data_IF_491872036301
#
_entry.id   IF_491872036301
#
_cell.length_a   1.000
_cell.length_b   1.000
_cell.length_c   1.000
_cell.angle_alpha   90.00
_cell.angle_beta   90.00
_cell.angle_gamma   90.00
#
_symmetry.space_group_name_H-M   'P 1'
#
loop_
_entity.id
_entity.type
_entity.pdbx_description
1 polymer ?
#
# COMPACT_ATOMS: atom_id res chain seq x y z
N UNK A 1 25.19 -36.87 11.06
CA UNK A 1 24.24 -35.91 12.05
C UNK A 1 25.62 -34.79 12.62
N UNK A 2 26.06 -33.96 11.71
CA UNK A 2 26.16 -33.13 12.19
C UNK A 2 25.87 -31.46 11.47
N UNK A 3 25.62 -32.05 10.21
CA UNK A 3 25.18 -30.54 9.27
C UNK A 3 23.41 -30.44 9.57
N UNK A 4 22.64 -30.49 9.93
CA UNK A 4 21.31 -30.08 10.53
C UNK A 4 21.09 -28.71 11.34
N UNK A 5 22.33 -29.00 12.42
CA UNK A 5 22.40 -27.91 13.49
C UNK A 5 22.68 -26.24 13.05
N UNK A 6 23.53 -26.82 12.37
CA UNK A 6 24.54 -25.43 11.79
C UNK A 6 23.04 -24.22 10.95
N UNK A 7 22.42 -25.21 10.04
CA UNK A 7 21.45 -23.79 9.56
C UNK A 7 20.20 -23.54 10.67
N UNK A 8 20.19 -23.82 11.63
CA UNK A 8 19.19 -23.54 12.43
C UNK A 8 19.88 -22.42 13.44
N UNK A 9 21.03 -22.15 13.12
CA UNK A 9 21.79 -20.85 14.05
C UNK A 9 21.49 -19.71 13.54
N UNK A 10 21.27 -20.06 11.68
CA UNK A 10 21.23 -18.45 11.10
C UNK A 10 19.37 -18.28 11.20
N UNK A 11 19.10 -18.20 12.29
CA UNK A 11 17.94 -17.81 13.05
C UNK A 11 18.76 -16.11 12.60
N UNK A 12 18.32 -14.98 12.19
CA UNK A 12 19.08 -13.93 12.00
C UNK A 12 19.15 -13.48 13.18
N UNK A 13 20.24 -13.09 13.77
CA UNK A 13 20.06 -12.50 15.52
C UNK A 13 20.06 -11.07 15.35
N UNK A 14 19.53 -10.53 14.54
CA UNK A 14 18.53 -9.02 14.14
C UNK A 14 17.69 -8.69 14.45
N UNK A 15 16.76 -9.87 14.85
CA UNK A 15 15.20 -10.07 15.49
C UNK A 15 14.90 -9.30 16.45
N UNK A 16 16.16 -9.62 17.09
CA UNK A 16 16.41 -8.54 18.64
C UNK A 16 16.99 -7.57 18.49
N UNK A 17 17.66 -6.80 17.56
CA UNK A 17 18.41 -5.58 17.39
C UNK A 17 18.13 -5.04 18.12
N UNK A 18 18.99 -4.29 18.92
CA UNK A 18 18.26 -3.16 20.06
C UNK A 18 18.15 -2.05 19.45
N UNK A 19 17.33 -0.99 19.53
CA UNK A 19 16.57 -0.12 19.47
C UNK A 19 17.39 0.98 19.04
N UNK A 20 18.20 1.35 19.90
CA UNK A 20 19.09 2.27 19.53
C UNK A 20 20.19 2.18 18.19
N UNK A 21 20.89 0.92 18.05
CA UNK A 21 21.24 0.25 17.05
C UNK A 21 20.69 0.40 15.71
N UNK A 22 19.33 0.06 15.79
CA UNK A 22 18.25 0.26 14.76
C UNK A 22 18.24 1.93 14.48
N UNK A 23 18.23 2.55 15.45
CA UNK A 23 18.36 4.31 14.94
C UNK A 23 19.58 4.67 14.40
N UNK A 24 20.43 4.28 14.88
CA UNK A 24 21.44 4.29 14.57
C UNK A 24 22.01 3.67 12.63
N UNK A 25 21.25 3.02 12.55
CA UNK A 25 21.47 2.18 11.51
C UNK A 25 20.83 3.15 10.63
N UNK A 26 19.37 3.44 10.69
CA UNK A 26 18.51 4.06 9.76
C UNK A 26 18.92 5.39 9.25
N UNK A 27 19.13 6.34 10.37
CA UNK A 27 19.83 7.31 9.71
C UNK A 27 21.10 7.41 8.69
N UNK A 28 21.73 6.68 8.44
CA UNK A 28 22.15 6.39 7.37
C UNK A 28 21.79 5.69 5.94
N UNK A 29 20.77 5.05 5.95
CA UNK A 29 19.49 4.66 5.01
C UNK A 29 19.04 5.71 4.25
N UNK A 30 19.16 5.47 3.15
CA UNK A 30 17.85 6.13 2.06
C UNK A 30 16.81 5.69 2.24
N UNK A 31 16.00 6.55 1.59
CA UNK A 31 14.25 6.21 2.04
C UNK A 31 13.72 5.30 1.91
N UNK A 32 14.48 4.38 0.15
CA UNK A 32 13.83 3.35 -0.56
C UNK A 32 14.40 1.60 0.74
N UNK A 33 15.21 2.33 1.07
CA UNK A 33 16.26 1.21 2.08
C UNK A 33 15.41 1.40 3.58
N UNK A 34 15.05 2.58 3.97
CA UNK A 34 13.98 2.32 5.31
C UNK A 34 12.74 1.86 4.95
N UNK A 35 12.18 2.47 3.67
CA UNK A 35 10.68 1.54 3.45
C UNK A 35 11.18 0.30 3.72
N UNK A 36 11.81 -0.56 3.36
CA UNK A 36 11.84 -2.07 3.28
C UNK A 36 12.06 -3.03 4.62
N UNK A 37 12.77 -1.78 5.75
CA UNK A 37 12.78 -2.12 7.24
C UNK A 37 11.35 -2.26 7.83
N UNK A 38 10.33 -1.89 7.13
CA UNK A 38 9.05 -1.86 7.79
C UNK A 38 8.57 -3.29 7.34
N UNK A 39 8.85 -4.35 6.52
CA UNK A 39 8.58 -5.58 6.42
C UNK A 39 9.46 -6.52 6.69
N UNK A 40 10.92 -6.20 7.33
CA UNK A 40 11.55 -7.61 8.37
C UNK A 40 10.62 -8.10 9.11
N UNK A 41 10.52 -7.51 10.29
CA UNK A 41 9.90 -8.10 11.45
C UNK A 41 8.59 -6.93 12.26
N UNK A 42 8.18 -7.30 13.19
CA UNK A 42 7.32 -6.68 13.80
C UNK A 42 8.55 -5.50 14.56
N UNK A 43 9.47 -5.71 15.11
CA UNK A 43 10.47 -4.86 16.16
C UNK A 43 10.95 -3.66 15.43
N UNK A 44 11.82 -4.48 14.11
CA UNK A 44 11.97 -3.42 12.86
C UNK A 44 10.78 -2.32 12.15
N UNK A 45 9.30 -2.71 12.36
CA UNK A 45 8.57 -1.65 11.79
C UNK A 45 8.03 -0.93 12.53
N UNK A 46 8.34 -1.22 14.15
CA UNK A 46 8.32 -0.70 15.29
C UNK A 46 8.86 0.66 15.23
N UNK A 47 10.13 0.58 15.12
CA UNK A 47 11.09 1.61 15.63
C UNK A 47 11.47 1.95 13.98
N UNK A 48 11.08 1.79 12.88
CA UNK A 48 10.67 2.33 11.42
C UNK A 48 9.94 3.26 11.45
N UNK A 49 8.49 2.83 11.67
CA UNK A 49 7.89 4.14 12.29
C UNK A 49 8.33 4.92 13.05
N UNK A 50 8.37 4.68 14.14
CA UNK A 50 8.99 5.73 15.52
C UNK A 50 9.84 6.71 14.60
N UNK A 51 10.93 6.08 14.29
CA UNK A 51 12.00 6.94 13.37
C UNK A 51 11.81 7.90 12.81
N UNK A 52 10.55 7.52 12.00
CA UNK A 52 9.90 8.33 10.57
C UNK A 52 8.98 9.48 11.29
N UNK A 53 8.42 9.20 12.09
CA UNK A 53 7.38 10.14 13.18
C UNK A 53 8.81 11.39 13.97
N UNK A 54 9.35 10.46 14.24
CA UNK A 54 10.57 11.53 15.38
C UNK A 54 10.81 12.37 14.34
N UNK A 55 11.12 11.73 13.09
CA UNK A 55 12.23 12.75 12.01
C UNK A 55 11.58 13.53 10.90
N UNK A 56 9.98 13.03 11.21
CA UNK A 56 9.46 13.48 10.27
C UNK A 56 9.63 13.55 8.55
N UNK A 57 10.01 12.18 8.78
CA UNK A 57 10.68 11.55 6.82
C UNK A 57 9.03 10.98 6.24
N UNK A 58 8.20 10.98 6.63
CA UNK A 58 6.86 10.30 5.64
C UNK A 58 6.57 11.15 4.69
N UNK A 59 6.94 12.74 4.70
CA UNK A 59 7.16 13.55 2.85
C UNK A 59 8.23 12.76 2.25
N UNK A 60 8.75 12.57 2.86
CA UNK A 60 10.20 12.14 1.88
C UNK A 60 9.74 10.60 0.94
N UNK A 61 9.28 9.47 1.98
CA UNK A 61 8.76 8.28 1.83
C UNK A 61 7.90 8.36 0.51
N UNK A 62 6.21 9.08 0.85
CA UNK A 62 5.67 9.00 -0.22
C UNK A 62 5.96 9.65 -1.26
N UNK A 63 6.70 10.91 -1.26
CA UNK A 63 7.33 11.21 -2.80
C UNK A 63 7.91 10.39 -3.33
N UNK A 64 8.88 9.75 -2.73
CA UNK A 64 9.69 8.54 -3.10
C UNK A 64 9.17 7.30 -4.30
N UNK A 65 8.10 6.99 -3.29
CA UNK A 65 7.50 5.24 -3.29
C UNK A 65 5.99 5.84 -4.29
N UNK A 66 5.69 6.97 -4.14
CA UNK A 66 4.18 6.95 -5.54
C UNK A 66 4.73 7.27 -6.19
N UNK A 67 5.44 8.68 -6.47
CA UNK A 67 5.76 9.05 -7.54
C UNK A 67 6.54 7.83 -8.80
N UNK A 68 7.08 7.39 -7.86
CA UNK A 68 8.08 6.66 -9.00
C UNK A 68 7.62 5.44 -10.01
N UNK A 69 6.17 5.66 -9.00
CA UNK A 69 5.24 4.13 -9.92
C UNK A 69 4.25 5.14 -11.03
N UNK A 70 4.30 6.54 -11.34
CA UNK A 70 3.75 7.34 -11.62
C UNK A 70 2.39 7.59 -11.44
N UNK A 71 2.66 7.55 -10.68
CA UNK A 71 0.79 7.71 -9.28
C UNK A 71 1.31 9.16 -9.26
N UNK A 72 -0.01 9.82 -9.91
CA UNK A 72 0.08 11.26 -9.20
C UNK A 72 -1.11 11.57 -7.95
N UNK A 73 -0.52 11.47 -6.61
CA UNK A 73 -1.31 11.44 -5.72
C UNK A 73 -2.04 12.89 -5.76
N UNK A 74 -3.38 13.31 -5.81
CA UNK A 74 -3.89 14.36 -5.40
C UNK A 74 -4.68 14.66 -4.26
N UNK A 75 -3.76 14.83 -3.41
CA UNK A 75 -4.45 15.17 -1.49
C UNK A 75 -5.47 15.63 -1.67
N UNK A 76 -6.45 14.42 -1.53
CA UNK A 76 -8.07 14.62 -1.11
C UNK A 76 -8.23 13.54 0.06
N UNK A 77 -7.23 12.85 0.91
CA UNK A 77 -7.37 12.23 1.98
C UNK A 77 -7.14 13.20 3.05
N UNK A 78 -7.64 12.97 4.03
CA UNK A 78 -7.76 13.91 5.76
C UNK A 78 -6.59 12.83 6.31
N UNK A 79 -6.14 11.72 5.67
CA UNK A 79 -4.94 10.75 6.78
C UNK A 79 -3.79 11.35 6.33
N UNK A 80 -3.04 11.23 7.67
CA UNK A 80 -1.90 11.95 7.72
C UNK A 80 -0.53 10.75 6.76
N UNK A 81 0.23 11.53 6.17
CA UNK A 81 1.34 11.09 5.17
C UNK A 81 1.54 9.25 5.45
N UNK A 82 2.29 9.33 6.74
CA UNK A 82 2.27 8.08 8.01
C UNK A 82 1.35 6.75 7.15
N UNK A 83 0.33 7.42 7.57
CA UNK A 83 -1.04 6.46 6.79
C UNK A 83 -0.84 6.16 5.64
N UNK A 84 -1.25 7.14 5.16
CA UNK A 84 -1.12 7.13 3.63
C UNK A 84 0.27 6.04 2.75
N UNK A 85 1.19 6.48 3.18
CA UNK A 85 2.41 5.32 3.20
C UNK A 85 2.29 4.17 3.33
N UNK A 86 1.85 3.62 4.81
CA UNK A 86 2.00 2.35 5.41
C UNK A 86 0.43 1.67 4.28
N UNK A 87 -0.77 2.04 4.37
CA UNK A 87 -1.83 2.15 3.58
C UNK A 87 -1.48 1.08 2.35
N UNK A 88 -0.54 2.19 1.49
CA UNK A 88 -0.06 1.97 0.24
C UNK A 88 0.65 0.77 -0.08
N UNK A 89 1.69 0.99 1.09
CA UNK A 89 2.66 -0.37 0.95
C UNK A 89 1.26 -1.76 1.24
N UNK A 90 0.74 -1.50 1.98
CA UNK A 90 -0.58 -2.83 1.91
C UNK A 90 -1.00 -3.20 0.65
N UNK A 91 -1.93 -2.37 0.04
CA UNK A 91 -2.07 -2.13 -0.86
C UNK A 91 -1.53 -2.95 -2.12
N UNK A 92 0.11 -2.53 -2.54
CA UNK A 92 0.96 -2.86 -3.00
C UNK A 92 1.10 -4.45 -2.96
N UNK A 93 0.88 -4.72 -1.51
CA UNK A 93 1.10 -6.06 -0.96
C UNK A 93 -0.12 -7.29 -1.88
N UNK A 94 -1.03 -6.56 -1.25
CA UNK A 94 -2.73 -7.16 -1.52
C UNK A 94 -2.71 -7.21 -3.22
N UNK A 95 -2.21 -6.43 -4.03
CA UNK A 95 -1.86 -6.26 -5.15
C UNK A 95 -0.93 -7.48 -5.95
N UNK A 96 -0.17 -7.68 -4.92
CA UNK A 96 1.01 -8.97 -5.54
C UNK A 96 0.40 -10.35 -5.08
N UNK A 97 -0.53 -10.29 -4.72
CA UNK A 97 -1.45 -11.68 -4.63
C UNK A 97 -2.14 -12.20 -4.77
N UNK A 98 -2.66 -13.87 -5.41
CA UNK A 98 -3.43 -13.97 -6.67
C UNK A 98 -4.83 -13.20 -6.07
N UNK A 99 -5.18 -13.01 -7.41
CA UNK A 99 -6.27 -11.74 -7.56
C UNK A 99 -7.64 -12.69 -7.89
N UNK A 100 -8.21 -13.31 -6.32
CA UNK A 100 -9.60 -13.26 -6.86
C UNK A 100 -10.65 -12.40 -7.25
N UNK A 101 -10.91 -12.75 -8.62
CA UNK A 101 -11.86 -11.24 -9.19
C UNK A 101 -13.10 -12.23 -9.05
N UNK A 102 -13.87 -11.68 -7.77
CA UNK A 102 -15.01 -12.10 -7.57
C UNK A 102 -16.10 -12.12 -8.88
N UNK A 103 -15.98 -11.22 -9.26
CA UNK A 103 -17.05 -10.36 -10.37
C UNK A 103 -16.28 -10.42 -11.97
N UNK A 104 -16.70 -10.72 -13.12
CA UNK A 104 -16.35 -10.08 -14.00
C UNK A 104 -17.91 -9.70 -14.65
N UNK A 105 -17.44 -8.16 -15.40
CA UNK A 105 -19.08 -7.94 -16.08
C UNK A 105 -18.10 -7.30 -17.27
N UNK A 106 -19.00 -7.94 -18.34
CA UNK A 106 -18.89 -7.75 -19.47
C UNK A 106 -19.40 -6.39 -19.27
N UNK A 107 -18.82 -5.19 -20.55
CA UNK A 107 -19.43 -4.36 -20.78
C UNK A 107 -19.26 -3.75 -22.20
N UNK A 108 -19.85 -2.62 -22.88
CA UNK A 108 -19.53 -2.73 -24.27
C UNK A 108 -18.82 -1.01 -24.49
N UNK A 109 -17.63 -1.01 -23.89
CA UNK A 109 -16.38 0.11 -23.64
C UNK A 109 -16.72 1.13 -22.47
N UNK A 110 -15.64 0.93 -21.70
CA UNK A 110 -15.73 1.74 -20.42
C UNK A 110 -14.81 3.22 -20.91
N UNK A 111 -15.48 4.32 -20.97
CA UNK A 111 -14.81 5.37 -21.65
C UNK A 111 -14.01 5.43 -19.33
N UNK A 112 -14.39 5.70 -18.92
CA UNK A 112 -13.65 5.90 -17.56
C UNK A 112 -15.15 5.54 -16.23
N UNK A 113 -14.15 5.03 -15.04
CA UNK A 113 -14.84 4.97 -14.09
C UNK A 113 -14.49 5.72 -12.83
N UNK A 114 -15.14 5.86 -11.64
CA UNK A 114 -15.07 6.80 -10.79
C UNK A 114 -15.59 5.91 -9.25
N UNK A 115 -15.15 6.18 -8.19
CA UNK A 115 -15.06 5.84 -6.89
C UNK A 115 -15.71 7.01 -6.08
N UNK A 116 -17.14 7.23 -5.68
CA UNK A 116 -17.02 8.01 -4.73
C UNK A 116 -18.09 7.46 -3.76
N UNK A 117 -17.45 7.49 -2.35
CA UNK A 117 -18.27 6.98 -1.01
C UNK A 117 -18.12 5.50 -1.74
N UNK A 118 -19.62 4.94 -1.23
CA UNK A 118 -19.79 3.37 -1.80
C UNK A 118 -20.41 3.16 -2.95
N UNK A 119 -19.95 4.37 -3.47
CA UNK A 119 -20.39 3.85 -5.16
C UNK A 119 -19.69 3.86 -5.76
N UNK A 120 -19.74 2.94 -6.94
CA UNK A 120 -18.70 2.66 -8.37
C UNK A 120 -19.63 3.31 -9.75
N UNK A 121 -19.16 4.23 -10.44
CA UNK A 121 -19.67 4.99 -11.77
C UNK A 121 -18.55 4.52 -12.69
N UNK A 122 -19.67 3.70 -13.65
CA UNK A 122 -18.77 3.02 -14.90
C UNK A 122 -19.38 4.03 -15.88
N UNK A 123 -18.93 4.93 -16.93
CA UNK A 123 -19.06 5.41 -17.65
C UNK A 123 -18.91 4.85 -19.11
N UNK A 124 -20.05 4.66 -19.81
CA UNK A 124 -19.74 3.74 -20.77
C UNK A 124 -19.95 4.83 -22.03
N UNK A 125 -20.15 4.75 -23.38
CA UNK A 125 -20.47 5.52 -24.60
C UNK A 125 -21.69 6.56 -24.64
N UNK A 126 -22.87 5.94 -23.44
CA UNK A 126 -24.31 6.82 -24.05
C UNK A 126 -24.76 6.12 -22.59
N UNK A 127 -24.11 5.60 -21.59
CA UNK A 127 -24.87 5.49 -19.77
C UNK A 127 -24.02 5.57 -19.35
N UNK A 128 -24.15 6.15 -17.75
CA UNK A 128 -23.58 5.81 -16.89
C UNK A 128 -23.98 4.78 -15.69
N UNK A 129 -23.23 3.53 -15.31
CA UNK A 129 -24.01 2.42 -14.61
C UNK A 129 -23.41 2.73 -13.00
N UNK A 130 -24.37 2.59 -12.12
CA UNK A 130 -23.83 2.63 -10.62
C UNK A 130 -23.91 1.84 -10.44
N UNK A 131 -23.06 1.39 -9.18
CA UNK A 131 -22.97 0.07 -8.53
C UNK A 131 -22.44 -0.14 -7.40
N UNK A 132 -23.46 -0.17 -6.34
CA UNK A 132 -22.22 -0.73 -4.88
C UNK A 132 -21.31 -1.08 -4.86
N UNK A 133 -20.50 -0.42 -3.81
CA UNK A 133 -19.10 -0.99 -4.01
C UNK A 133 -19.33 -2.56 -2.83
N UNK A 134 -19.67 -2.18 -2.28
CA UNK A 134 -19.81 -3.24 -1.02
C UNK A 134 -20.37 -4.81 -1.99
N UNK A 135 -21.19 -4.71 -2.39
CA UNK A 135 -22.04 -5.81 -2.99
C UNK A 135 -22.22 -5.78 -4.33
N UNK A 136 -21.44 -4.81 -5.11
CA UNK A 136 -21.14 -4.97 -6.65
C UNK A 136 -22.29 -5.19 -7.68
N UNK A 137 -22.98 -4.42 -6.77
CA UNK A 137 -24.86 -4.82 -7.28
C UNK A 137 -24.94 -3.18 -8.29
N UNK A 138 -26.05 -3.43 -9.27
CA UNK A 138 -26.19 -2.41 -10.32
C UNK A 138 -26.91 -1.79 -9.52
N UNK A 139 -27.19 -0.48 -9.20
CA UNK A 139 -28.39 0.24 -8.68
C UNK A 139 -28.52 1.09 -9.48
N UNK A 140 -28.20 1.66 -10.19
CA UNK A 140 -28.53 2.66 -11.23
C UNK A 140 -28.39 2.83 -12.59
N UNK A 141 -28.69 2.73 -13.74
CA UNK A 141 -28.57 3.42 -15.34
C UNK A 141 -29.14 4.91 -15.39
N UNK A 142 -27.75 5.62 -15.63
CA UNK A 142 -28.04 6.95 -16.30
C UNK A 142 -28.21 7.39 -18.19
N UNK A 143 -28.56 7.27 -19.11
CA UNK A 143 -28.57 7.51 -19.83
C UNK A 143 -27.51 8.86 -20.05
N UNK A 144 -26.52 9.21 -20.96
CA UNK A 144 -26.31 10.54 -21.32
C UNK A 144 -26.94 10.46 -22.56
N UNK A 145 -27.46 12.05 -22.69
CA UNK A 145 -27.80 12.36 -24.12
C UNK A 145 -26.63 12.96 -24.49
#
# INVERSE_FOLDING_TARGET
>A
MSGILEDALIYSQWSGCPIDVLFHIFKYMEPESLAKCLHVNRAWRNACIYFCDHYNLWSGLVRNCLRSKGEQYRMRSTQNQGNLFLTSQLWNEVCSTERVVNKHFETLVVKSFNVYRDQLFVICENEVKIFDTETLSLQKILDIE
#
